data_IF_893926515270
#
_entry.id   IF_893926515270
#
_cell.length_a   1.000
_cell.length_b   1.000
_cell.length_c   1.000
_cell.angle_alpha   90.00
_cell.angle_beta   90.00
_cell.angle_gamma   90.00
#
_symmetry.space_group_name_H-M   'P 1'
#
loop_
_entity.id
_entity.type
_entity.pdbx_description
1 polymer ?
#
# COMPACT_ATOMS: atom_id res chain seq x y z
N UNK A 1 -5.50 -12.94 18.29
CA UNK A 1 -5.79 -12.24 16.93
C UNK A 1 -4.44 -12.23 16.11
N UNK A 2 -3.97 -13.04 15.34
CA UNK A 2 -2.28 -12.99 14.65
C UNK A 2 -3.08 -11.59 13.70
N UNK A 3 -1.78 -10.75 13.95
CA UNK A 3 -1.64 -9.58 13.21
C UNK A 3 -1.39 -9.79 11.84
N UNK A 4 -2.31 -9.70 10.93
CA UNK A 4 -2.24 -10.45 9.32
C UNK A 4 -1.07 -9.09 8.93
N UNK A 5 -0.88 -8.13 9.48
CA UNK A 5 0.12 -7.28 8.94
C UNK A 5 0.42 -6.15 10.03
N UNK A 6 1.67 -5.71 9.80
CA UNK A 6 2.72 -4.89 10.96
C UNK A 6 3.04 -3.80 9.69
N UNK A 7 2.73 -2.70 10.16
CA UNK A 7 3.41 -1.17 9.50
C UNK A 7 4.89 -0.64 10.11
N UNK A 8 5.73 -0.35 10.01
CA UNK A 8 6.66 -0.04 10.79
C UNK A 8 6.99 1.26 9.98
N UNK A 9 7.63 2.43 9.97
CA UNK A 9 8.15 3.61 9.71
C UNK A 9 9.68 3.58 9.79
N UNK A 10 9.90 3.45 8.63
CA UNK A 10 11.98 3.21 8.49
C UNK A 10 12.00 4.31 7.39
N UNK A 11 13.92 4.85 7.48
CA UNK A 11 14.10 5.58 6.95
C UNK A 11 14.67 5.00 5.59
N UNK A 12 14.74 5.09 4.46
CA UNK A 12 15.57 4.48 3.14
C UNK A 12 15.99 5.66 2.32
N UNK A 13 17.09 5.17 1.78
CA UNK A 13 17.70 5.85 0.61
C UNK A 13 16.89 5.80 -0.57
N UNK A 14 16.14 7.05 -1.18
CA UNK A 14 15.62 6.78 -2.72
C UNK A 14 16.65 6.69 -3.93
N UNK A 15 16.05 6.45 -5.45
CA UNK A 15 17.26 6.21 -6.35
C UNK A 15 17.85 7.33 -6.46
N UNK A 16 17.89 8.59 -6.26
CA UNK A 16 18.61 9.34 -5.92
C UNK A 16 19.77 9.84 -4.68
N UNK A 17 19.74 8.74 -3.52
CA UNK A 17 20.36 8.56 -2.88
C UNK A 17 20.05 9.40 -1.16
N UNK A 18 19.26 10.15 -1.48
CA UNK A 18 18.15 10.97 -0.38
C UNK A 18 17.17 10.05 0.71
N UNK A 19 17.40 10.48 1.76
CA UNK A 19 16.67 10.06 3.20
C UNK A 19 15.21 10.06 2.81
N UNK A 20 14.38 9.22 2.38
CA UNK A 20 12.98 9.41 2.88
C UNK A 20 12.23 8.63 3.26
N UNK A 21 11.49 9.29 4.31
CA UNK A 21 10.23 7.88 4.87
C UNK A 21 9.85 7.32 4.31
N UNK A 22 9.35 5.82 4.56
CA UNK A 22 8.47 4.73 4.13
C UNK A 22 8.11 4.29 5.19
N UNK A 23 7.58 3.41 4.29
CA UNK A 23 6.53 2.15 5.55
C UNK A 23 7.02 0.72 5.31
N UNK A 24 7.40 0.36 5.87
CA UNK A 24 7.74 -1.21 5.87
C UNK A 24 6.48 -2.19 6.58
N UNK A 25 6.11 -3.17 5.66
CA UNK A 25 4.94 -3.49 5.87
C UNK A 25 5.38 -5.36 5.55
N UNK A 26 4.79 -5.53 7.00
CA UNK A 26 5.08 -7.22 7.18
C UNK A 26 3.69 -7.79 6.68
N UNK A 27 3.67 -8.85 6.03
CA UNK A 27 2.71 -9.42 5.31
C UNK A 27 2.79 -10.78 5.75
N UNK A 28 2.29 -11.59 6.38
CA UNK A 28 2.14 -12.94 6.88
C UNK A 28 1.12 -13.66 6.68
N UNK A 29 1.53 -14.91 6.09
CA UNK A 29 0.00 -15.84 5.55
C UNK A 29 -0.26 -16.02 4.15
N UNK A 30 -1.35 -16.68 3.99
CA UNK A 30 -2.18 -17.02 2.72
C UNK A 30 -2.06 -15.50 1.66
N UNK A 31 -2.05 -14.13 2.55
CA UNK A 31 -1.97 -13.17 1.78
C UNK A 31 -1.11 -12.63 1.42
N UNK A 32 0.30 -13.03 1.47
CA UNK A 32 1.15 -13.01 1.06
C UNK A 32 1.69 -13.74 -0.58
N UNK A 33 0.80 -15.11 -0.27
CA UNK A 33 0.96 -15.99 -1.51
C UNK A 33 0.29 -15.53 -3.01
N UNK A 34 -1.52 -14.52 -2.35
CA UNK A 34 -2.21 -14.12 -3.00
C UNK A 34 -1.83 -12.82 -3.85
N UNK A 35 -1.06 -11.84 -3.00
CA UNK A 35 -0.53 -10.97 -3.63
C UNK A 35 0.92 -11.31 -4.80
N UNK A 36 1.47 -12.13 -4.71
CA UNK A 36 2.60 -12.72 -5.51
C UNK A 36 1.77 -13.71 -6.80
N UNK A 37 0.44 -14.23 -6.78
CA UNK A 37 -0.28 -14.58 -7.60
C UNK A 37 -0.76 -13.41 -8.54
N UNK A 38 -1.08 -12.25 -8.04
CA UNK A 38 -1.75 -11.01 -8.40
C UNK A 38 -0.23 -10.10 -9.05
N UNK A 39 0.11 -10.79 -8.77
CA UNK A 39 1.87 -9.83 -9.23
C UNK A 39 2.03 -10.57 -10.37
N UNK A 40 2.30 -11.44 -10.17
CA UNK A 40 2.33 -12.67 -11.84
C UNK A 40 1.38 -12.22 -12.66
N UNK A 41 -0.44 -11.74 -12.67
CA UNK A 41 -1.49 -11.88 -13.35
C UNK A 41 -1.16 -10.31 -14.00
N UNK A 42 -0.57 -9.28 -13.10
CA UNK A 42 -0.24 -8.10 -13.56
C UNK A 42 1.23 -7.36 -14.03
N UNK A 43 1.79 -7.98 -14.52
CA UNK A 43 3.36 -7.48 -14.83
C UNK A 43 3.48 -6.17 -14.77
N UNK A 44 1.79 -5.05 -15.04
CA UNK A 44 2.13 -3.49 -15.41
C UNK A 44 2.55 -3.39 -13.68
N UNK A 45 2.55 -3.76 -12.76
CA UNK A 45 3.04 -3.61 -11.42
C UNK A 45 3.90 -3.63 -11.17
N UNK A 46 5.07 -4.09 -11.75
CA UNK A 46 6.36 -4.56 -11.90
C UNK A 46 7.94 -4.94 -10.49
N UNK A 47 6.48 -4.56 -9.47
CA UNK A 47 7.30 -4.57 -7.55
C UNK A 47 5.83 -4.72 -7.27
N UNK A 48 6.09 -5.31 -5.77
CA UNK A 48 5.09 -5.40 -4.45
C UNK A 48 4.35 -3.67 -4.14
N UNK A 49 5.94 -3.05 -3.76
CA UNK A 49 5.50 -1.21 -3.52
C UNK A 49 4.22 -0.88 -4.94
N UNK A 50 4.69 -0.86 -5.83
CA UNK A 50 3.59 -0.61 -6.81
C UNK A 50 2.13 -0.86 -6.81
N UNK A 51 1.75 -2.34 -7.01
CA UNK A 51 0.63 -3.30 -6.23
C UNK A 51 0.24 -2.21 -4.69
N UNK A 52 0.84 -2.79 -4.00
CA UNK A 52 0.22 -2.08 -2.58
C UNK A 52 0.04 -0.72 -2.67
N UNK A 53 0.91 -0.04 -3.49
CA UNK A 53 0.64 1.59 -3.58
C UNK A 53 -0.72 1.62 -4.60
N UNK A 54 -1.08 1.14 -5.42
CA UNK A 54 -1.92 1.18 -6.44
C UNK A 54 -2.90 1.08 -5.36
N UNK A 55 -2.85 -0.04 -4.83
CA UNK A 55 -4.68 -0.57 -4.38
C UNK A 55 -4.76 0.36 -2.94
N UNK A 56 -3.47 1.02 -2.48
CA UNK A 56 -3.67 1.92 -1.38
C UNK A 56 -4.37 2.90 -2.12
N UNK A 57 -3.62 3.87 -3.00
CA UNK A 57 -4.61 5.20 -3.65
C UNK A 57 -5.80 4.84 -4.03
N UNK A 58 -6.13 3.24 -4.86
CA UNK A 58 -7.86 3.87 -4.90
C UNK A 58 -8.33 3.62 -3.80
N UNK A 59 -7.87 3.08 -2.17
CA UNK A 59 -8.46 2.88 -1.40
C UNK A 59 -8.85 4.51 -0.80
N UNK A 60 -7.63 4.84 -0.63
CA UNK A 60 -7.37 6.21 -0.43
C UNK A 60 -8.57 7.13 -0.98
N UNK A 61 -8.45 7.09 -2.85
CA UNK A 61 -9.81 7.93 -3.07
C UNK A 61 -11.14 7.98 -3.30
N UNK A 62 -11.61 6.35 -2.77
CA UNK A 62 -12.82 6.20 -2.07
C UNK A 62 -13.18 7.23 -0.85
N UNK A 63 -12.40 7.06 0.32
CA UNK A 63 -12.59 7.26 1.67
C UNK A 63 -12.47 9.21 1.23
N UNK A 64 -11.65 9.79 0.57
CA UNK A 64 -11.38 10.81 0.49
C UNK A 64 -12.75 11.39 -0.47
N UNK A 65 -13.46 10.66 -1.32
CA UNK A 65 -14.64 11.11 -2.07
C UNK A 65 -15.52 11.49 -0.86
N UNK A 66 -16.15 9.74 0.20
CA UNK A 66 -16.74 9.88 0.96
C UNK A 66 -16.64 11.20 2.02
N UNK A 67 -15.64 11.31 2.28
CA UNK A 67 -15.28 13.07 3.39
C UNK A 67 -15.70 13.99 2.85
N UNK A 68 -14.86 14.19 1.25
CA UNK A 68 -16.04 15.78 0.90
C UNK A 68 -17.26 15.69 0.77
N UNK A 69 -18.03 14.72 0.53
CA UNK A 69 -19.34 14.64 0.58
C UNK A 69 -20.11 14.59 2.12
N UNK A 70 -19.54 14.06 2.90
CA UNK A 70 -20.09 14.14 4.31
C UNK A 70 -19.44 16.00 4.64
N UNK A 71 -18.07 16.71 4.23
CA UNK A 71 -17.74 17.98 4.17
C UNK A 71 -19.49 19.09 3.70
N UNK A 72 -19.09 18.56 2.58
CA UNK A 72 -20.67 19.67 1.60
C UNK A 72 -21.24 19.54 2.28
N UNK A 73 -22.29 18.79 2.84
CA UNK A 73 -23.40 18.62 3.54
C UNK A 73 -23.60 19.68 5.19
N UNK A 74 -22.69 20.02 5.60
CA UNK A 74 -22.79 21.07 6.63
C UNK A 74 -22.50 22.22 5.71
#
# INVERSE_FOLDING_TARGET
MQKEFQIQEEMMCDEQGRSIPVVSIAIDGDLKELLGVIAKMQPAYGSYSHLIGAALGEGLAVLLAEAKQAASRK
#
